data_IF_899172119799
#
_entry.id   IF_899172119799
#
_cell.length_a   1.000
_cell.length_b   1.000
_cell.length_c   1.000
_cell.angle_alpha   90.00
_cell.angle_beta   90.00
_cell.angle_gamma   90.00
#
_symmetry.space_group_name_H-M   'P 1'
#
loop_
_entity.id
_entity.type
_entity.pdbx_description
1 polymer ?
#
# COMPACT_ATOMS: atom_id res chain seq x y z
N UNK A 1 -8.59 71.32 69.43
CA UNK A 1 -7.21 70.58 69.02
C UNK A 1 -6.82 69.10 69.63
N UNK A 2 -7.16 68.99 68.34
CA UNK A 2 -6.70 67.24 68.22
C UNK A 2 -6.68 66.67 66.71
N UNK A 3 -4.83 66.41 67.09
CA UNK A 3 -4.38 66.18 65.73
C UNK A 3 -4.91 64.91 64.87
N UNK A 4 -5.24 64.22 63.89
CA UNK A 4 -5.49 62.82 63.46
C UNK A 4 -4.40 62.56 62.83
N UNK A 5 -3.93 61.56 62.67
CA UNK A 5 -2.71 61.13 61.99
C UNK A 5 -3.46 60.06 60.66
N UNK A 6 -2.90 60.13 59.81
CA UNK A 6 -3.42 59.59 58.65
C UNK A 6 -1.97 58.95 58.52
N UNK A 7 -2.46 57.38 58.81
CA UNK A 7 -1.62 55.86 58.16
C UNK A 7 -1.96 55.89 56.60
N UNK A 8 -0.94 56.32 55.77
CA UNK A 8 -1.18 55.33 54.16
C UNK A 8 -0.77 53.76 54.62
N UNK A 9 -1.48 52.92 54.30
CA UNK A 9 -1.52 51.60 53.39
C UNK A 9 -1.34 51.28 52.07
N UNK A 10 0.24 50.91 51.87
CA UNK A 10 0.67 50.54 50.54
C UNK A 10 -0.16 49.52 50.20
N UNK A 11 -1.00 49.18 49.65
CA UNK A 11 -1.64 47.84 48.68
C UNK A 11 -0.37 47.51 47.86
N UNK A 12 0.42 46.59 48.40
CA UNK A 12 0.94 45.56 47.43
C UNK A 12 -0.28 44.62 46.54
N UNK A 13 0.02 44.94 45.07
CA UNK A 13 -1.02 44.30 44.65
C UNK A 13 0.03 43.04 43.70
N UNK A 14 -0.37 41.29 44.17
CA UNK A 14 0.53 40.68 44.01
C UNK A 14 -0.47 40.20 42.60
N UNK A 15 0.39 40.42 41.60
CA UNK A 15 -0.40 39.93 40.42
C UNK A 15 -0.23 38.35 40.23
N UNK A 16 -1.04 37.67 40.32
CA UNK A 16 -0.96 36.05 40.52
C UNK A 16 -1.35 35.69 38.91
N UNK A 17 -0.38 35.77 37.91
CA UNK A 17 -0.38 35.34 36.50
C UNK A 17 -0.95 34.35 36.55
N UNK A 18 -2.93 33.98 36.54
CA UNK A 18 -3.31 32.61 36.46
C UNK A 18 -2.87 31.82 34.91
N UNK A 19 -1.76 30.87 34.88
CA UNK A 19 -1.63 30.06 33.92
C UNK A 19 -3.11 29.56 33.65
N UNK A 20 -3.79 30.28 33.20
CA UNK A 20 -5.00 29.45 31.95
C UNK A 20 -4.33 28.69 31.30
N UNK A 21 -4.49 27.38 31.94
CA UNK A 21 -3.97 26.35 30.78
C UNK A 21 -5.02 26.24 29.21
N UNK A 22 -5.05 26.63 28.49
CA UNK A 22 -5.78 26.43 27.54
C UNK A 22 -5.48 24.80 27.12
N UNK A 23 -6.89 23.86 27.26
CA UNK A 23 -7.04 22.79 26.89
C UNK A 23 -7.81 22.94 25.42
N UNK A 24 -6.30 22.90 24.74
CA UNK A 24 -6.49 23.54 22.96
C UNK A 24 -6.64 21.67 22.62
N UNK A 25 -7.45 21.65 22.04
CA UNK A 25 -8.14 20.33 21.21
C UNK A 25 -6.74 19.42 20.42
N UNK A 26 -5.87 18.75 21.51
CA UNK A 26 -4.64 17.97 20.96
C UNK A 26 -5.00 17.46 19.46
N UNK A 27 -6.20 17.19 19.24
CA UNK A 27 -5.88 16.59 17.56
C UNK A 27 -5.93 17.11 16.82
N UNK A 28 -5.84 18.68 16.55
CA UNK A 28 -5.38 19.50 15.11
C UNK A 28 -3.35 19.53 15.35
N UNK A 29 -2.97 19.50 16.46
CA UNK A 29 -1.53 20.27 17.02
C UNK A 29 -0.57 18.90 15.61
N UNK A 30 -0.29 19.93 14.65
CA UNK A 30 1.04 19.19 13.91
C UNK A 30 2.06 18.35 14.35
N UNK A 31 2.13 17.38 14.56
CA UNK A 31 3.88 16.50 14.32
C UNK A 31 4.85 16.83 13.58
N UNK A 32 5.25 18.50 13.66
CA UNK A 32 6.27 18.95 13.34
C UNK A 32 7.34 18.65 13.18
N UNK A 33 8.32 18.70 12.27
CA UNK A 33 9.86 17.83 12.43
C UNK A 33 10.56 18.68 12.86
N UNK A 34 11.11 18.42 14.49
CA UNK A 34 11.99 18.86 15.16
C UNK A 34 13.38 19.81 14.69
N UNK A 35 13.46 20.81 15.02
CA UNK A 35 14.10 21.69 14.84
C UNK A 35 15.53 21.97 15.12
N UNK A 36 16.29 20.76 16.14
CA UNK A 36 16.91 20.67 17.02
C UNK A 36 17.02 19.10 17.29
N UNK A 37 17.43 18.24 16.64
CA UNK A 37 17.41 16.84 17.68
C UNK A 37 18.00 16.49 18.42
N UNK A 38 18.81 16.91 19.70
CA UNK A 38 19.39 17.63 21.14
C UNK A 38 18.49 17.21 21.69
N UNK A 39 17.36 18.54 21.33
CA UNK A 39 15.89 18.50 22.58
C UNK A 39 14.77 17.29 22.59
N UNK A 40 14.77 16.59 21.29
CA UNK A 40 14.14 15.48 20.83
C UNK A 40 14.65 14.59 22.27
N UNK A 41 13.38 14.08 23.04
CA UNK A 41 13.78 12.78 24.03
C UNK A 41 12.68 11.95 24.41
N UNK A 42 12.57 11.03 24.73
CA UNK A 42 11.19 9.59 24.89
C UNK A 42 11.59 8.53 24.39
N UNK A 43 10.67 7.68 25.20
CA UNK A 43 10.73 6.25 24.22
C UNK A 43 9.26 6.65 23.57
N UNK A 44 9.56 6.06 21.95
CA UNK A 44 8.62 5.55 21.23
C UNK A 44 8.28 4.25 20.60
N UNK A 45 6.71 3.82 20.47
CA UNK A 45 6.30 2.76 20.24
C UNK A 45 5.91 2.57 18.60
N UNK A 46 6.53 1.85 17.84
CA UNK A 46 6.18 1.98 16.36
C UNK A 46 5.74 0.40 16.18
N UNK A 47 3.77 0.49 15.72
CA UNK A 47 3.72 -0.94 15.20
C UNK A 47 3.79 -0.77 14.47
N UNK A 48 4.44 -2.22 13.91
CA UNK A 48 4.51 -3.22 11.91
C UNK A 48 4.09 -4.26 12.19
N UNK A 49 3.91 -4.34 10.53
CA UNK A 49 3.48 -5.47 9.89
C UNK A 49 5.37 -6.56 9.99
N UNK A 50 6.62 -5.50 9.63
CA UNK A 50 7.78 -6.71 9.23
C UNK A 50 8.47 -7.43 10.70
N UNK A 51 7.24 -7.85 11.23
CA UNK A 51 7.62 -9.45 12.29
C UNK A 51 9.39 -10.28 12.02
N UNK A 52 9.35 -10.23 10.59
CA UNK A 52 10.64 -10.47 9.95
C UNK A 52 11.56 -9.71 10.36
N UNK A 53 11.12 -8.66 10.22
CA UNK A 53 12.73 -7.55 10.30
C UNK A 53 13.16 -7.34 11.94
N UNK A 54 12.20 -7.25 12.87
CA UNK A 54 12.54 -7.40 14.49
C UNK A 54 13.23 -9.03 14.73
N UNK A 55 12.48 -10.00 14.15
CA UNK A 55 13.27 -10.53 14.51
C UNK A 55 14.66 -11.23 13.80
N UNK A 56 14.78 -10.62 13.00
CA UNK A 56 16.18 -11.18 12.34
C UNK A 56 17.19 -9.69 12.77
N UNK A 57 16.49 -8.63 13.75
CA UNK A 57 17.47 -7.83 14.11
C UNK A 57 17.32 -6.52 13.27
N UNK A 58 16.61 -6.51 12.34
CA UNK A 58 17.09 -5.50 11.24
C UNK A 58 16.32 -3.88 11.12
N UNK A 59 15.19 -4.04 12.09
CA UNK A 59 14.51 -2.72 12.91
C UNK A 59 15.22 -2.10 13.96
N UNK A 60 16.16 -3.11 15.17
CA UNK A 60 17.22 -2.65 16.23
C UNK A 60 17.90 -1.58 15.37
N UNK A 61 18.88 -2.20 13.96
CA UNK A 61 19.90 -1.66 13.44
C UNK A 61 19.44 -0.50 12.87
N UNK A 62 18.57 -0.28 12.61
CA UNK A 62 17.88 1.02 12.22
C UNK A 62 17.79 1.77 13.45
N UNK A 63 17.26 1.52 14.72
CA UNK A 63 16.83 2.22 15.97
C UNK A 63 18.46 3.19 16.32
N UNK A 64 19.44 1.78 16.21
CA UNK A 64 20.77 2.12 16.71
C UNK A 64 21.02 3.64 15.80
N UNK A 65 21.31 2.99 14.76
CA UNK A 65 21.38 4.85 13.38
C UNK A 65 21.09 6.06 14.29
N UNK A 66 19.31 5.52 14.05
CA UNK A 66 18.50 6.82 14.63
C UNK A 66 18.74 7.64 15.87
N UNK A 67 19.26 6.30 16.77
CA UNK A 67 20.06 7.28 18.08
C UNK A 67 21.02 7.90 17.46
N UNK A 68 21.99 7.69 16.95
CA UNK A 68 23.28 8.60 16.46
C UNK A 68 23.18 10.14 16.11
N UNK A 69 21.53 10.35 15.74
CA UNK A 69 20.96 11.29 15.33
C UNK A 69 20.19 11.55 16.33
N UNK A 70 19.69 11.41 16.57
CA UNK A 70 18.53 11.89 18.18
C UNK A 70 18.41 10.69 19.64
N UNK A 71 19.36 11.23 20.19
CA UNK A 71 20.54 10.41 21.61
C UNK A 71 19.39 10.49 22.46
N UNK A 72 18.61 11.24 22.71
CA UNK A 72 17.56 10.97 23.42
C UNK A 72 16.11 10.30 23.00
N UNK A 73 16.20 9.52 22.27
CA UNK A 73 14.86 9.23 21.54
C UNK A 73 15.50 7.55 21.81
N UNK A 74 14.47 7.04 21.98
CA UNK A 74 14.33 5.63 22.32
C UNK A 74 13.17 5.16 21.58
N UNK A 75 13.78 4.16 20.38
CA UNK A 75 12.77 3.50 19.50
C UNK A 75 12.30 1.92 20.17
N UNK A 76 10.76 1.65 20.19
CA UNK A 76 10.61 -0.02 20.73
C UNK A 76 9.45 -0.42 19.05
N UNK A 77 9.79 -1.98 19.10
CA UNK A 77 8.74 -2.40 17.98
C UNK A 77 8.07 -3.25 18.67
N UNK A 78 6.46 -2.79 18.18
CA UNK A 78 5.76 -3.87 18.44
C UNK A 78 5.42 -4.72 16.73
N UNK A 79 5.71 -6.16 16.90
CA UNK A 79 5.53 -6.42 15.50
C UNK A 79 4.26 -7.18 15.52
N UNK A 80 3.15 -7.03 14.77
CA UNK A 80 1.23 -7.61 14.84
C UNK A 80 1.74 -8.37 13.22
N UNK A 81 1.49 -9.84 13.49
CA UNK A 81 1.18 -10.74 12.51
C UNK A 81 -0.10 -10.42 11.70
N UNK A 82 -1.32 -10.54 12.27
CA UNK A 82 -2.81 -9.58 11.82
C UNK A 82 -2.71 -8.41 12.07
N UNK A 83 -2.06 -7.64 11.53
CA UNK A 83 -1.74 -6.18 11.60
C UNK A 83 -2.68 -5.34 11.19
N UNK A 84 -3.91 -5.80 9.83
CA UNK A 84 -4.79 -5.12 10.18
C UNK A 84 -6.04 -5.03 11.20
N UNK A 85 -6.38 -6.50 10.99
CA UNK A 85 -7.22 -6.74 12.01
C UNK A 85 -6.85 -6.12 13.81
N UNK A 86 -5.40 -6.52 14.31
CA UNK A 86 -5.10 -6.11 15.72
C UNK A 86 -5.29 -4.76 15.69
N UNK A 87 -4.69 -3.72 15.04
CA UNK A 87 -4.49 -2.24 14.94
C UNK A 87 -5.96 -1.99 14.81
N UNK A 88 -6.58 -2.12 13.85
CA UNK A 88 -8.05 -1.91 13.96
C UNK A 88 -8.89 -1.90 15.42
N UNK A 89 -8.57 -2.66 16.26
CA UNK A 89 -9.04 -3.03 17.48
C UNK A 89 -8.50 -2.06 18.65
N UNK A 90 -7.14 -2.08 18.14
CA UNK A 90 -6.20 -0.93 19.14
C UNK A 90 -6.65 0.61 18.81
N UNK A 91 -7.27 0.91 18.11
CA UNK A 91 -7.49 1.85 17.44
C UNK A 91 -8.94 2.57 18.29
N UNK A 92 -9.88 1.39 18.34
CA UNK A 92 -10.77 2.06 19.38
C UNK A 92 -10.59 2.25 20.83
N UNK A 93 -9.04 2.44 21.12
CA UNK A 93 -8.43 3.06 22.52
C UNK A 93 -7.32 4.16 22.18
N UNK A 94 -7.33 4.96 22.88
CA UNK A 94 -5.70 5.69 22.56
C UNK A 94 -4.82 4.91 22.31
N UNK A 95 -4.30 3.64 22.94
CA UNK A 95 -3.22 2.71 22.71
C UNK A 95 -2.82 1.89 22.12
N UNK A 96 -2.46 2.83 20.68
CA UNK A 96 -2.08 2.00 19.16
C UNK A 96 -0.40 2.01 18.77
N UNK A 97 0.49 2.89 19.58
CA UNK A 97 1.96 3.33 19.35
C UNK A 97 1.87 4.45 19.66
N UNK A 98 2.98 5.14 18.91
CA UNK A 98 3.36 6.15 18.62
C UNK A 98 3.41 6.82 17.53
N UNK A 99 3.68 5.22 16.73
CA UNK A 99 4.19 5.61 15.09
C UNK A 99 3.10 4.54 14.71
N UNK A 100 2.30 4.25 13.71
CA UNK A 100 1.52 3.27 12.77
C UNK A 100 2.05 3.30 11.71
N UNK A 101 1.54 2.29 10.21
CA UNK A 101 1.34 2.10 9.45
C UNK A 101 -0.47 2.52 9.48
N UNK A 102 -0.57 3.02 8.51
CA UNK A 102 -2.35 3.39 8.50
C UNK A 102 -2.81 1.79 7.83
N UNK A 103 -4.06 1.57 8.61
CA UNK A 103 -5.05 0.20 8.19
C UNK A 103 -5.27 0.43 6.72
N UNK A 104 -5.12 -0.10 5.40
CA UNK A 104 -5.40 -0.30 4.35
C UNK A 104 -7.17 -0.21 4.51
N UNK A 105 -7.95 -1.12 5.43
CA UNK A 105 -9.15 -0.90 5.62
C UNK A 105 -9.97 0.41 6.14
N UNK A 106 -9.06 1.55 6.59
CA UNK A 106 -9.10 2.80 7.54
C UNK A 106 -9.44 3.76 5.85
N UNK A 107 -11.16 4.83 5.57
CA UNK A 107 -11.16 5.61 4.96
C UNK A 107 -10.35 6.74 5.14
N UNK A 108 -10.05 7.12 4.49
CA UNK A 108 -8.97 8.72 3.86
C UNK A 108 -9.87 10.08 5.37
N UNK A 109 -11.07 9.78 5.27
CA UNK A 109 -12.42 10.94 5.93
C UNK A 109 -11.89 10.62 7.57
N UNK A 110 -11.37 8.75 8.13
CA UNK A 110 -11.47 9.20 9.25
C UNK A 110 -10.02 9.72 9.91
N UNK A 111 -8.80 9.67 9.12
CA UNK A 111 -7.71 10.00 9.27
C UNK A 111 -7.68 11.18 10.42
N UNK A 112 -7.87 11.95 10.32
CA UNK A 112 -8.45 12.96 11.35
C UNK A 112 -8.36 12.65 12.75
N UNK A 113 -9.07 11.71 13.00
CA UNK A 113 -9.92 11.39 14.10
C UNK A 113 -8.76 10.22 15.24
N UNK A 114 -7.66 9.98 13.94
CA UNK A 114 -6.84 8.78 14.63
C UNK A 114 -5.39 9.38 14.34
N UNK A 115 -4.84 10.61 13.74
CA UNK A 115 -3.49 10.53 13.24
C UNK A 115 -3.23 12.11 13.18
N UNK A 116 -2.41 12.36 14.09
CA UNK A 116 -1.50 13.86 13.66
C UNK A 116 -1.50 13.93 12.19
N UNK A 117 -1.67 15.43 12.17
CA UNK A 117 -1.20 16.17 10.55
C UNK A 117 0.32 16.57 10.41
N UNK A 118 0.60 15.74 9.64
CA UNK A 118 2.19 15.50 9.50
C UNK A 118 3.02 17.42 8.76
N UNK A 119 2.19 18.23 8.12
CA UNK A 119 2.42 18.90 7.75
C UNK A 119 1.35 19.40 6.34
N UNK A 120 1.14 20.26 5.48
CA UNK A 120 0.57 20.99 4.68
C UNK A 120 0.67 20.08 3.63
N UNK A 121 -0.35 19.66 2.56
CA UNK A 121 0.10 18.77 1.50
C UNK A 121 0.75 19.81 0.62
N UNK A 122 1.00 21.22 -0.32
CA UNK A 122 1.69 21.56 -0.92
C UNK A 122 3.58 21.46 -0.17
N UNK A 123 3.81 21.36 0.62
CA UNK A 123 5.42 21.83 1.79
C UNK A 123 5.94 19.90 1.38
N UNK A 124 4.67 19.06 1.81
CA UNK A 124 5.08 18.04 1.65
C UNK A 124 5.03 16.85 0.49
N UNK A 125 4.84 17.34 -0.60
CA UNK A 125 4.42 16.86 -1.67
C UNK A 125 5.72 17.02 -2.35
N UNK A 126 6.07 18.54 -2.40
CA UNK A 126 7.52 18.98 -2.71
C UNK A 126 8.56 17.95 -2.48
N UNK A 127 8.66 16.93 -1.77
CA UNK A 127 9.74 16.48 -0.98
C UNK A 127 9.03 14.81 -0.90
N UNK A 128 7.86 14.27 -0.91
CA UNK A 128 7.72 13.30 -1.03
C UNK A 128 6.58 12.93 -1.92
N UNK A 129 6.22 11.61 -2.81
CA UNK A 129 5.58 11.25 -3.07
C UNK A 129 4.53 10.42 -2.85
N UNK A 130 3.28 10.15 -3.48
CA UNK A 130 2.05 9.80 -2.72
C UNK A 130 1.79 10.69 -1.73
N UNK A 131 1.75 11.32 -1.25
CA UNK A 131 0.74 12.30 0.01
C UNK A 131 -0.50 12.72 -0.23
N UNK A 132 -0.70 12.36 -1.73
CA UNK A 132 -2.35 12.80 -1.92
C UNK A 132 -2.82 11.55 -1.13
N UNK A 133 -2.65 10.36 -1.71
CA UNK A 133 -3.37 9.64 -0.99
C UNK A 133 -3.35 9.42 0.78
N UNK A 134 -2.89 10.34 1.30
CA UNK A 134 -2.87 10.27 2.77
C UNK A 134 -2.79 12.26 3.02
N UNK A 135 -3.81 12.67 1.92
CA UNK A 135 -4.19 14.36 2.10
C UNK A 135 -5.99 14.51 2.58
N UNK A 136 -5.77 15.52 3.51
CA UNK A 136 -7.10 15.71 4.16
C UNK A 136 -7.58 17.15 4.14
N UNK A 137 -8.63 17.61 3.84
CA UNK A 137 -8.99 19.42 4.10
C UNK A 137 -7.13 20.09 3.99
N UNK A 138 -6.23 19.11 2.36
CA UNK A 138 -5.01 20.16 2.52
C UNK A 138 -3.98 20.09 3.54
N UNK A 139 -4.05 18.92 4.79
CA UNK A 139 -3.48 18.14 5.65
C UNK A 139 -3.00 16.98 5.34
N UNK A 140 -1.47 16.25 5.64
CA UNK A 140 -0.94 15.40 5.35
C UNK A 140 -1.08 14.63 6.44
N UNK A 141 -1.57 13.09 6.70
CA UNK A 141 -1.65 12.19 7.93
C UNK A 141 -0.80 11.06 7.73
N UNK A 142 0.07 11.30 6.48
CA UNK A 142 0.58 9.81 6.53
C UNK A 142 1.42 9.67 5.07
N UNK A 143 3.08 9.59 5.52
CA UNK A 143 4.16 9.34 5.10
C UNK A 143 4.42 7.94 4.25
N UNK A 144 4.61 7.56 3.06
CA UNK A 144 4.48 6.15 2.15
C UNK A 144 5.99 5.75 2.90
N UNK A 145 6.09 4.55 3.21
CA UNK A 145 6.91 3.72 3.71
C UNK A 145 7.91 3.56 2.48
N UNK A 146 7.42 2.93 1.54
CA UNK A 146 7.53 2.46 0.41
C UNK A 146 6.81 3.06 -0.73
N UNK A 147 7.23 3.25 -2.09
CA UNK A 147 6.26 2.57 -3.57
C UNK A 147 6.37 1.37 -3.95
N UNK A 148 5.14 1.65 -4.79
CA UNK A 148 5.20 0.12 -5.20
C UNK A 148 4.84 -0.06 -6.76
N UNK A 149 5.48 -0.82 -7.56
CA UNK A 149 4.98 -0.85 -8.94
C UNK A 149 3.82 -2.29 -9.01
N UNK A 150 2.94 -2.69 -9.84
CA UNK A 150 2.55 -3.68 -9.63
C UNK A 150 2.67 -4.39 -10.70
N UNK A 151 2.74 -6.10 -10.65
CA UNK A 151 3.13 -6.35 -11.86
C UNK A 151 2.96 -7.96 -11.70
N UNK A 152 3.76 -8.88 -12.87
CA UNK A 152 3.93 -10.29 -12.20
C UNK A 152 5.45 -10.53 -11.92
N UNK A 153 5.30 -10.99 -10.82
CA UNK A 153 6.39 -11.25 -10.41
C UNK A 153 6.49 -12.88 -11.38
N UNK A 154 7.68 -13.33 -11.74
CA UNK A 154 7.83 -14.74 -12.87
C UNK A 154 8.93 -15.09 -12.13
N UNK A 155 9.25 -16.75 -13.05
CA UNK A 155 10.10 -17.31 -13.06
C UNK A 155 11.16 -17.27 -14.24
N UNK A 156 12.11 -16.59 -14.65
CA UNK A 156 12.33 -16.59 -16.15
C UNK A 156 12.80 -17.80 -16.33
N UNK A 157 13.44 -18.73 -15.68
CA UNK A 157 14.07 -20.08 -16.21
C UNK A 157 13.20 -21.09 -16.69
N UNK A 158 11.69 -20.77 -16.03
CA UNK A 158 10.66 -21.22 -16.19
C UNK A 158 9.97 -21.19 -17.89
N UNK A 159 10.00 -19.65 -17.85
CA UNK A 159 9.45 -18.68 -18.98
C UNK A 159 10.70 -19.34 -20.18
N UNK A 160 11.90 -19.08 -20.35
CA UNK A 160 12.99 -19.45 -20.68
C UNK A 160 12.76 -20.72 -21.24
N UNK A 161 12.81 -21.94 -20.56
CA UNK A 161 12.44 -23.39 -20.56
C UNK A 161 11.28 -23.55 -21.92
N UNK A 162 9.93 -22.77 -21.68
CA UNK A 162 9.39 -23.03 -22.42
C UNK A 162 9.34 -22.11 -24.03
N UNK A 163 10.46 -21.28 -24.19
CA UNK A 163 10.90 -20.33 -25.47
C UNK A 163 10.12 -19.30 -25.28
N UNK A 164 10.01 -19.00 -24.31
CA UNK A 164 9.35 -17.24 -23.95
C UNK A 164 10.55 -16.07 -23.27
N UNK A 165 11.11 -15.64 -24.50
CA UNK A 165 12.28 -14.70 -24.40
C UNK A 165 11.71 -12.87 -24.22
N UNK A 166 11.11 -12.97 -24.37
CA UNK A 166 9.97 -11.13 -24.03
C UNK A 166 9.06 -11.32 -23.70
N UNK A 167 8.53 -10.20 -23.21
CA UNK A 167 7.23 -9.88 -22.17
C UNK A 167 5.47 -10.00 -23.20
N UNK A 168 5.01 -10.69 -22.79
CA UNK A 168 3.66 -10.22 -23.89
C UNK A 168 2.87 -9.35 -24.00
N UNK A 169 2.51 -8.51 -24.68
CA UNK A 169 2.62 -7.20 -25.21
C UNK A 169 0.96 -7.39 -25.22
N UNK A 170 0.20 -8.26 -25.20
CA UNK A 170 -1.47 -8.10 -24.47
C UNK A 170 -1.53 -8.94 -23.60
N UNK A 171 -3.40 -9.20 -23.35
CA UNK A 171 -3.46 -9.90 -22.42
C UNK A 171 -3.62 -11.50 -22.87
N UNK A 172 -4.19 -11.50 -23.85
CA UNK A 172 -4.27 -12.74 -25.33
C UNK A 172 -2.69 -13.01 -25.34
N UNK A 173 -1.97 -12.47 -25.72
CA UNK A 173 -0.09 -13.24 -25.55
C UNK A 173 0.13 -13.71 -24.31
N UNK A 174 -0.23 -13.04 -23.11
CA UNK A 174 0.08 -13.55 -22.21
C UNK A 174 -0.90 -14.74 -21.91
N UNK A 175 -1.74 -15.19 -22.15
CA UNK A 175 -2.83 -16.24 -21.97
C UNK A 175 -2.25 -17.40 -22.99
N UNK A 176 -1.38 -16.94 -24.18
CA UNK A 176 -1.19 -17.84 -24.86
C UNK A 176 0.76 -18.19 -24.58
N UNK A 177 1.62 -17.51 -23.56
CA UNK A 177 2.10 -18.07 -23.10
C UNK A 177 2.10 -19.25 -21.92
N UNK A 178 0.91 -18.71 -21.47
CA UNK A 178 0.63 -19.60 -20.45
C UNK A 178 0.10 -20.81 -20.31
N UNK A 179 -0.54 -21.16 -21.85
CA UNK A 179 -0.77 -22.13 -22.63
C UNK A 179 0.88 -22.96 -22.98
N UNK A 180 1.46 -22.20 -23.38
CA UNK A 180 3.09 -22.42 -23.99
C UNK A 180 3.96 -23.43 -22.76
N UNK A 181 3.63 -22.65 -21.59
CA UNK A 181 4.45 -22.80 -20.08
C UNK A 181 3.72 -24.30 -19.94
N UNK A 182 2.57 -24.70 -19.99
CA UNK A 182 1.46 -25.56 -19.31
C UNK A 182 2.07 -26.95 -19.77
N UNK A 183 2.24 -26.33 -21.14
CA UNK A 183 2.44 -27.90 -22.14
C UNK A 183 4.09 -28.03 -22.35
N UNK A 184 4.70 -26.99 -22.14
CA UNK A 184 6.27 -27.68 -22.08
C UNK A 184 6.98 -27.75 -20.70
N UNK A 185 6.90 -27.09 -19.99
CA UNK A 185 7.20 -27.30 -18.81
C UNK A 185 6.53 -28.18 -17.38
N UNK A 186 5.60 -28.56 -17.36
CA UNK A 186 4.75 -29.11 -16.19
C UNK A 186 4.81 -28.12 -14.98
N UNK A 187 4.87 -26.65 -14.96
CA UNK A 187 4.82 -25.81 -14.13
C UNK A 187 3.24 -25.20 -13.94
N UNK A 188 3.05 -25.04 -12.90
CA UNK A 188 1.56 -24.53 -13.16
C UNK A 188 1.93 -23.11 -13.62
N UNK A 189 1.25 -22.56 -14.71
CA UNK A 189 1.60 -21.60 -15.17
C UNK A 189 0.95 -19.83 -14.35
N UNK A 190 -0.12 -19.97 -13.56
CA UNK A 190 -0.60 -19.10 -12.72
C UNK A 190 -0.86 -19.20 -11.60
N UNK A 191 -0.35 -18.45 -10.54
CA UNK A 191 -1.13 -18.75 -9.09
C UNK A 191 -1.83 -18.10 -8.57
N UNK A 192 -3.22 -18.03 -8.26
CA UNK A 192 -4.35 -17.22 -7.72
C UNK A 192 -4.10 -16.67 -6.15
N UNK A 193 -3.36 -17.64 -5.56
CA UNK A 193 -3.68 -17.77 -3.85
C UNK A 193 -4.82 -17.56 -3.66
N UNK A 194 -5.50 -17.91 -4.04
CA UNK A 194 -7.60 -17.87 -4.04
C UNK A 194 -7.48 -18.09 -1.89
N UNK A 195 -7.02 -18.96 -1.55
CA UNK A 195 -7.38 -19.22 0.15
C UNK A 195 -7.25 -18.21 0.91
N UNK A 196 -5.93 -17.28 0.64
CA UNK A 196 -5.31 -16.40 1.51
C UNK A 196 -6.03 -14.86 0.86
N UNK A 197 -6.77 -14.83 -0.38
CA UNK A 197 -7.60 -14.39 -0.78
C UNK A 197 -6.73 -12.54 -1.22
N UNK A 198 -5.99 -12.22 0.05
CA UNK A 198 -5.47 -10.17 -0.54
C UNK A 198 -4.79 -10.54 -1.81
N UNK A 199 -4.26 -11.63 -2.09
CA UNK A 199 -3.61 -11.84 -3.86
C UNK A 199 -4.62 -11.48 -4.73
N UNK A 200 -5.44 -11.39 -4.32
CA UNK A 200 -6.70 -11.34 -5.15
C UNK A 200 -6.92 -9.71 -5.27
N UNK A 201 -6.96 -9.62 -4.37
CA UNK A 201 -7.40 -7.86 -4.10
C UNK A 201 -6.47 -7.02 -5.00
N UNK A 202 -4.68 -7.36 -4.80
CA UNK A 202 -3.85 -6.92 -5.62
C UNK A 202 -4.12 -6.48 -7.30
N UNK A 203 -5.16 -7.53 -7.88
CA UNK A 203 -5.62 -7.34 -9.03
C UNK A 203 -5.92 -5.89 -9.00
N UNK A 204 -6.82 -5.29 -8.18
CA UNK A 204 -7.54 -3.79 -8.25
C UNK A 204 -6.28 -2.84 -8.67
N UNK A 205 -5.20 -3.27 -8.49
CA UNK A 205 -3.95 -1.93 -8.31
C UNK A 205 -3.21 -1.84 -9.54
N UNK A 206 -3.72 -2.87 -10.56
CA UNK A 206 -3.75 -2.74 -12.35
C UNK A 206 -4.45 -1.23 -13.02
N UNK A 207 -5.74 -1.09 -11.92
CA UNK A 207 -5.97 0.14 -12.72
C UNK A 207 -5.05 1.21 -12.83
N UNK A 208 -5.63 1.95 -14.23
CA UNK A 208 -4.39 2.92 -14.66
C UNK A 208 -3.43 1.73 -15.70
N UNK A 209 -3.23 1.17 -15.52
CA UNK A 209 -1.77 -0.21 -16.19
C UNK A 209 -2.47 -0.15 -17.73
N UNK A 210 -3.51 -0.74 -18.04
CA UNK A 210 -3.95 -1.10 -19.40
C UNK A 210 -3.93 0.23 -20.46
N UNK A 211 -4.52 1.21 -19.79
CA UNK A 211 -4.62 2.95 -20.56
C UNK A 211 -3.49 3.60 -20.48
N UNK A 212 -2.51 3.24 -19.17
CA UNK A 212 -1.63 4.64 -19.17
C UNK A 212 -2.32 5.59 -18.65
N UNK A 213 -3.48 5.27 -17.59
CA UNK A 213 -3.83 6.58 -17.33
C UNK A 213 -4.03 6.77 -15.66
N UNK A 214 -3.33 7.85 -15.16
CA UNK A 214 -2.99 8.20 -13.88
C UNK A 214 -4.54 8.14 -12.91
N UNK A 215 -5.45 8.59 -13.81
CA UNK A 215 -7.09 9.45 -13.62
C UNK A 215 -7.83 7.95 -13.23
N UNK A 216 -7.25 6.92 -13.93
CA UNK A 216 -8.25 6.09 -14.07
C UNK A 216 -9.39 5.31 -12.55
N UNK A 217 -8.58 5.18 -11.27
CA UNK A 217 -9.11 4.87 -10.55
C UNK A 217 -10.45 6.40 -10.24
N UNK A 218 -9.46 7.62 -10.31
CA UNK A 218 -11.20 8.34 -9.63
C UNK A 218 -12.14 8.69 -11.21
N UNK A 219 -12.07 8.08 -11.86
CA UNK A 219 -13.00 7.67 -13.12
C UNK A 219 -13.91 7.04 -13.01
N UNK A 220 -13.62 5.61 -11.99
CA UNK A 220 -14.42 4.41 -11.18
C UNK A 220 -16.18 5.68 -10.54
N UNK A 221 -15.64 6.85 -9.86
CA UNK A 221 -16.50 7.09 -9.26
C UNK A 221 -17.74 7.68 -10.36
N UNK A 222 -17.81 8.46 -11.41
CA UNK A 222 -17.99 8.80 -12.64
C UNK A 222 -18.34 8.13 -13.46
N UNK A 223 -18.04 7.02 -14.11
CA UNK A 223 -18.95 5.72 -14.76
C UNK A 223 -20.21 4.85 -14.12
N UNK A 224 -21.08 4.75 -14.83
CA UNK A 224 -22.17 4.01 -14.23
C UNK A 224 -21.69 2.19 -14.73
N UNK A 225 -20.74 1.84 -15.39
CA UNK A 225 -20.53 0.73 -16.07
C UNK A 225 -18.93 0.60 -15.96
N UNK A 226 -18.10 0.29 -14.93
CA UNK A 226 -16.51 -0.07 -14.70
C UNK A 226 -16.25 -1.14 -15.57
N UNK A 227 -17.25 -2.56 -15.80
CA UNK A 227 -16.88 -3.07 -16.28
C UNK A 227 -17.51 -3.68 -17.68
N UNK A 228 -17.52 -2.49 -18.19
CA UNK A 228 -18.03 -2.30 -19.69
C UNK A 228 -16.66 -2.49 -20.55
N UNK A 229 -16.90 -3.60 -22.13
CA UNK A 229 -15.80 -3.70 -22.70
C UNK A 229 -14.97 -2.32 -23.03
N UNK A 230 -13.42 -2.57 -23.14
CA UNK A 230 -12.59 -1.63 -23.03
C UNK A 230 -12.23 -0.55 -21.84
N UNK A 231 -13.06 -1.18 -20.73
CA UNK A 231 -12.40 0.27 -19.25
C UNK A 231 -10.89 -1.31 -18.67
N UNK A 232 -10.59 -0.58 -17.85
CA UNK A 232 -9.70 -1.14 -16.55
C UNK A 232 -10.22 -2.49 -16.06
N UNK A 233 -11.01 -2.27 -15.28
CA UNK A 233 -11.51 -3.12 -14.89
C UNK A 233 -11.75 -4.57 -15.24
N UNK A 234 -12.91 -4.28 -16.51
CA UNK A 234 -13.35 -5.24 -17.98
C UNK A 234 -11.67 -6.29 -18.30
N UNK A 235 -10.76 -5.10 -18.21
CA UNK A 235 -9.68 -5.64 -19.16
C UNK A 235 -8.70 -6.86 -18.29
N UNK A 236 -8.63 -5.80 -16.93
CA UNK A 236 -8.06 -6.70 -15.94
C UNK A 236 -8.76 -8.04 -15.32
N UNK A 237 -10.08 -7.89 -15.15
CA UNK A 237 -11.02 -9.18 -14.54
C UNK A 237 -10.89 -10.34 -15.41
N UNK A 238 -11.21 -9.72 -17.36
CA UNK A 238 -11.14 -10.69 -17.81
C UNK A 238 -10.28 -11.34 -18.42
N UNK A 239 -9.17 -10.83 -17.60
CA UNK A 239 -7.60 -11.62 -17.83
C UNK A 239 -7.75 -13.02 -16.69
N UNK A 240 -7.92 -12.36 -15.66
CA UNK A 240 -7.61 -13.05 -14.23
C UNK A 240 -9.27 -14.46 -15.03
N UNK A 241 -10.16 -14.34 -14.78
CA UNK A 241 -11.47 -15.11 -15.39
C UNK A 241 -10.75 -16.19 -16.39
N UNK A 242 -10.02 -15.72 -17.85
CA UNK A 242 -9.67 -16.24 -18.82
C UNK A 242 -8.65 -17.27 -18.02
N UNK A 243 -7.81 -16.75 -17.15
CA UNK A 243 -6.21 -17.37 -17.04
C UNK A 243 -7.14 -18.95 -16.32
N UNK A 244 -8.12 -18.80 -15.36
CA UNK A 244 -8.97 -19.68 -14.70
C UNK A 244 -9.49 -20.26 -15.13
N UNK A 245 -10.33 -19.90 -16.27
CA UNK A 245 -11.53 -20.50 -17.48
C UNK A 245 -10.47 -22.13 -18.00
N UNK A 246 -9.80 -21.55 -18.48
CA UNK A 246 -8.53 -22.06 -19.39
C UNK A 246 -7.73 -23.34 -18.75
N UNK A 247 -8.03 -23.26 -17.05
CA UNK A 247 -7.07 -24.34 -16.22
C UNK A 247 -5.70 -23.99 -16.02
N UNK A 248 -5.34 -22.45 -16.58
CA UNK A 248 -3.95 -22.14 -16.48
C UNK A 248 -3.28 -21.52 -15.07
N UNK A 249 -4.42 -21.85 -14.05
CA UNK A 249 -3.95 -21.56 -12.29
C UNK A 249 -3.81 -23.03 -11.80
N UNK A 250 -3.53 -22.99 -10.72
CA UNK A 250 -3.39 -23.84 -9.93
C UNK A 250 -4.25 -24.74 -10.09
N UNK A 251 -4.77 -26.34 -9.65
CA UNK A 251 -5.82 -26.93 -9.92
C UNK A 251 -6.94 -27.27 -8.44
N UNK A 252 -6.45 -26.81 -7.84
CA UNK A 252 -7.06 -26.67 -6.30
C UNK A 252 -6.71 -25.30 -5.48
N UNK A 253 -7.60 -24.25 -5.75
CA UNK A 253 -7.63 -23.06 -5.41
C UNK A 253 -7.73 -22.97 -3.91
N UNK A 254 -8.51 -24.19 -3.32
CA UNK A 254 -9.19 -23.70 -1.93
C UNK A 254 -7.70 -24.50 -0.96
N UNK A 255 -6.61 -24.66 -1.67
CA UNK A 255 -5.71 -25.28 -0.58
C UNK A 255 -4.14 -24.50 -1.13
N UNK A 256 -4.21 -23.44 -1.64
CA UNK A 256 -3.31 -22.09 -1.70
C UNK A 256 -2.73 -21.76 -0.33
N UNK A 257 -1.52 -21.64 -0.25
CA UNK A 257 -1.09 -20.89 0.87
C UNK A 257 0.15 -19.97 0.33
N UNK A 258 -0.08 -18.21 0.67
CA UNK A 258 1.12 -17.78 0.79
C UNK A 258 2.20 -17.51 0.86
N UNK A 259 3.03 -18.26 2.20
CA UNK A 259 4.04 -18.49 2.49
C UNK A 259 4.62 -19.70 1.65
N UNK A 260 4.24 -20.98 1.31
CA UNK A 260 4.61 -21.27 0.39
C UNK A 260 4.66 -21.09 -0.86
N UNK A 261 4.18 -20.12 -1.26
CA UNK A 261 3.96 -19.62 -2.78
C UNK A 261 5.30 -18.94 -3.11
N UNK A 262 5.89 -18.32 -2.14
CA UNK A 262 7.52 -17.61 -2.44
C UNK A 262 8.34 -19.31 -2.33
N UNK A 263 8.46 -20.43 -1.95
CA UNK A 263 9.17 -21.09 -2.67
C UNK A 263 8.93 -21.86 -4.06
N UNK A 264 7.45 -21.83 -4.01
CA UNK A 264 7.29 -22.22 -5.60
C UNK A 264 7.53 -21.48 -6.85
N UNK A 265 7.61 -20.30 -6.56
CA UNK A 265 8.04 -19.65 -7.62
C UNK A 265 9.75 -19.62 -7.82
N UNK A 266 10.21 -19.41 -6.54
CA UNK A 266 11.80 -19.85 -6.62
C UNK A 266 12.32 -20.92 -6.99
N UNK A 267 11.53 -22.29 -6.94
CA UNK A 267 11.96 -23.21 -7.74
C UNK A 267 11.34 -23.61 -8.72
N UNK A 268 10.36 -22.43 -9.33
CA UNK A 268 9.75 -22.77 -10.86
C UNK A 268 8.97 -24.12 -10.65
N UNK A 269 7.86 -23.97 -9.76
CA UNK A 269 6.79 -25.13 -9.31
C UNK A 269 5.79 -24.42 -10.06
N UNK A 270 5.75 -22.99 -10.00
CA UNK A 270 4.71 -21.57 -10.49
C UNK A 270 5.42 -20.85 -11.01
N UNK A 271 5.14 -20.62 -12.32
CA UNK A 271 5.84 -19.82 -13.76
C UNK A 271 5.24 -18.12 -12.89
N UNK A 272 4.80 -17.78 -12.52
CA UNK A 272 3.76 -16.48 -12.30
C UNK A 272 3.04 -16.24 -11.60
N UNK A 273 2.71 -14.88 -10.78
CA UNK A 273 1.79 -14.37 -9.73
C UNK A 273 1.61 -13.01 -9.73
N UNK A 274 0.59 -12.55 -10.00
CA UNK A 274 0.52 -10.79 -9.93
C UNK A 274 0.40 -10.08 -8.58
N UNK A 275 1.39 -9.71 -8.55
CA UNK A 275 2.04 -9.23 -6.91
C UNK A 275 2.44 -7.26 -6.80
N UNK A 276 2.69 -6.66 -5.96
CA UNK A 276 3.71 -5.52 -5.79
C UNK A 276 5.25 -5.99 -5.99
N UNK A 277 6.23 -5.26 -6.21
CA UNK A 277 7.56 -4.87 -6.37
C UNK A 277 7.81 -4.93 -5.30
N UNK A 278 7.44 -5.19 -3.99
CA UNK A 278 7.92 -5.44 -2.89
C UNK A 278 7.79 -7.21 -2.47
N UNK A 279 7.12 -8.23 -3.71
CA UNK A 279 7.53 -9.40 -3.59
C UNK A 279 8.73 -9.75 -4.04
N UNK A 280 10.10 -9.52 -4.82
CA UNK A 280 10.59 -9.81 -5.32
C UNK A 280 11.42 -9.96 -4.75
N UNK A 281 12.09 -9.22 -3.86
CA UNK A 281 13.44 -9.93 -2.54
C UNK A 281 12.74 -11.01 -2.24
N UNK A 282 11.70 -10.73 -1.34
CA UNK A 282 10.95 -12.51 -0.62
C UNK A 282 11.38 -13.60 -1.65
N UNK A 283 10.83 -13.28 -2.76
CA UNK A 283 10.69 -14.48 -3.93
C UNK A 283 12.25 -14.82 -4.43
N UNK A 284 13.50 -13.54 -4.37
CA UNK A 284 14.49 -14.18 -4.39
C UNK A 284 15.07 -14.79 -3.41
N UNK A 285 14.89 -14.13 -2.27
CA UNK A 285 15.07 -15.25 -0.65
C UNK A 285 14.76 -16.55 -0.32
N UNK A 286 13.29 -16.54 -0.68
CA UNK A 286 12.77 -18.43 -1.11
C UNK A 286 13.49 -19.05 -2.22
N UNK A 287 14.03 -18.42 -3.20
CA UNK A 287 14.78 -19.10 -4.35
C UNK A 287 16.47 -19.19 -4.02
N UNK A 288 16.76 -18.39 -3.05
CA UNK A 288 18.11 -18.59 -2.77
C UNK A 288 17.86 -19.99 -1.58
N UNK A 289 17.54 -19.88 -0.25
CA UNK A 289 16.90 -20.56 0.32
C UNK A 289 16.76 -22.27 0.28
N UNK A 290 16.44 -22.53 -0.96
CA UNK A 290 16.24 -23.64 -1.92
C UNK A 290 17.17 -23.89 -2.44
N UNK A 291 18.32 -22.91 -3.04
CA UNK A 291 19.15 -23.46 -3.59
C UNK A 291 19.20 -23.28 -5.10
N UNK A 292 18.53 -22.37 -5.59
CA UNK A 292 17.89 -21.91 -6.98
C UNK A 292 19.00 -20.51 -7.18
N UNK A 293 18.97 -20.55 -8.32
CA UNK A 293 18.88 -18.88 -8.65
C UNK A 293 18.56 -17.79 -8.41
N UNK A 294 18.24 -16.75 -7.22
CA UNK A 294 17.25 -15.62 -6.96
C UNK A 294 17.29 -14.86 -8.29
N UNK A 295 18.32 -14.97 -9.48
CA UNK A 295 18.57 -13.97 -10.96
C UNK A 295 17.23 -14.44 -11.28
N UNK A 296 16.82 -15.86 -11.55
CA UNK A 296 15.87 -16.24 -12.21
C UNK A 296 14.82 -15.89 -11.68
N UNK A 297 14.15 -14.70 -10.62
CA UNK A 297 13.06 -13.72 -10.67
C UNK A 297 13.11 -12.73 -10.94
N UNK A 298 12.03 -12.75 -12.00
CA UNK A 298 11.86 -11.12 -12.69
C UNK A 298 10.39 -10.94 -11.98
N UNK A 299 10.14 -9.63 -13.18
CA UNK A 299 9.19 -8.51 -12.36
C UNK A 299 8.86 -8.42 -14.19
N UNK A 300 7.32 -8.12 -14.15
CA UNK A 300 6.87 -7.89 -15.99
C UNK A 300 5.72 -6.70 -15.75
N UNK A 301 5.26 -5.82 -16.23
CA UNK A 301 4.25 -4.98 -16.14
C UNK A 301 3.26 -5.68 -16.29
N UNK A 302 1.64 -5.17 -16.27
CA UNK A 302 0.63 -5.55 -16.83
C UNK A 302 0.46 -6.10 -18.24
N UNK A 303 0.23 -7.24 -18.61
CA UNK A 303 0.64 -7.44 -20.66
C UNK A 303 -0.76 -6.24 -21.22
N UNK A 304 -0.05 -4.87 -21.34
CA UNK A 304 -1.08 -4.45 -22.44
C UNK A 304 0.36 -3.04 -22.86
N UNK A 305 -0.46 -2.63 -23.45
CA UNK A 305 1.11 -1.54 -24.08
C UNK A 305 0.22 -0.22 -24.75
N UNK A 306 0.32 0.61 -24.61
CA UNK A 306 -0.52 2.10 -24.86
C UNK A 306 1.06 2.93 -25.96
N UNK A 307 0.13 2.87 -26.71
CA UNK A 307 1.31 3.66 -27.66
C UNK A 307 2.95 2.84 -27.89
N UNK A 308 2.72 1.48 -27.71
CA UNK A 308 4.21 1.04 -27.85
C UNK A 308 4.60 0.77 -26.78
N UNK A 309 4.34 0.90 -25.68
CA UNK A 309 4.98 0.99 -24.50
C UNK A 309 4.40 0.09 -23.44
N UNK A 310 4.96 -0.56 -22.93
CA UNK A 310 3.73 -0.81 -21.25
C UNK A 310 4.02 0.24 -20.53
N UNK A 311 3.29 0.14 -19.28
CA UNK A 311 2.40 0.94 -18.55
C UNK A 311 2.87 0.50 -17.10
N UNK A 312 2.95 1.21 -16.25
CA UNK A 312 3.09 0.54 -14.68
C UNK A 312 2.58 1.51 -13.91
N UNK A 313 1.17 1.46 -13.02
CA UNK A 313 1.28 2.57 -11.90
C UNK A 313 1.92 2.32 -10.56
N UNK A 314 2.37 3.52 -10.49
CA UNK A 314 2.92 3.74 -8.83
C UNK A 314 2.22 3.50 -7.78
N UNK A 315 2.37 3.29 -6.43
CA UNK A 315 1.03 3.84 -5.38
C UNK A 315 2.07 3.67 -4.09
N UNK A 316 1.58 3.94 -3.15
CA UNK A 316 2.00 3.68 -1.78
C UNK A 316 1.94 2.23 -1.01
N UNK A 317 3.30 1.59 -1.18
CA UNK A 317 2.59 0.51 -0.21
C UNK A 317 1.39 0.69 1.02
N UNK A 318 2.42 1.20 2.42
CA UNK A 318 2.10 1.59 3.67
C UNK A 318 2.25 3.00 3.65
N UNK A 319 1.45 3.80 4.71
CA UNK A 319 2.02 4.99 5.38
C UNK A 319 1.91 4.89 6.45
N UNK A 320 3.49 5.61 7.12
CA UNK A 320 3.27 5.66 8.43
C UNK A 320 3.15 6.86 8.90
N UNK A 321 1.96 7.04 10.07
CA UNK A 321 1.91 7.84 10.73
C UNK A 321 1.28 8.34 12.15
N UNK A 322 1.55 9.14 12.67
CA UNK A 322 1.53 9.74 14.16
C UNK A 322 -0.03 9.57 14.90
N UNK A 323 0.11 8.68 16.07
CA UNK A 323 -1.13 8.70 16.55
C UNK A 323 -1.52 10.42 17.13
N UNK A 324 -2.30 10.45 16.98
CA UNK A 324 -3.22 11.85 17.91
C UNK A 324 -2.91 12.07 18.99
N UNK A 325 -3.37 10.98 19.88
CA UNK A 325 -2.83 10.94 21.55
C UNK A 325 -1.78 10.50 21.80
N UNK A 326 -0.86 10.73 20.88
CA UNK A 326 1.14 10.23 21.47
C UNK A 326 1.73 11.84 22.05
N UNK A 327 1.98 11.71 22.98
CA UNK A 327 2.27 12.58 23.82
C UNK A 327 4.23 13.06 23.30
N UNK A 328 4.41 12.63 22.35
CA UNK A 328 5.58 12.21 21.54
C UNK A 328 5.68 12.42 20.70
N UNK A 329 4.43 13.29 20.03
CA UNK A 329 4.90 13.53 18.43
C UNK A 329 6.02 13.99 17.78
N UNK A 330 6.87 14.75 18.35
CA UNK A 330 8.24 15.26 17.43
C UNK A 330 9.21 14.18 17.55
N UNK A 331 9.03 13.16 18.21
CA UNK A 331 9.78 11.99 18.33
C UNK A 331 9.37 10.84 17.29
N UNK A 332 8.63 11.00 17.32
CA UNK A 332 7.50 9.98 16.39
C UNK A 332 7.90 10.83 15.00
N UNK A 333 7.03 11.73 14.88
CA UNK A 333 7.49 12.40 13.59
C UNK A 333 9.55 12.34 13.10
N UNK A 334 10.32 12.73 13.83
CA UNK A 334 11.37 12.41 14.03
C UNK A 334 11.93 11.18 13.45
N UNK A 335 11.52 9.97 13.98
CA UNK A 335 11.58 8.65 12.99
C UNK A 335 11.16 8.15 11.74
N UNK A 336 9.50 9.26 12.12
CA UNK A 336 9.61 8.68 10.35
C UNK A 336 10.27 9.25 9.24
N UNK A 337 10.67 10.79 9.69
CA UNK A 337 11.49 11.86 8.38
C UNK A 337 12.68 10.75 8.52
N UNK A 338 13.70 10.31 9.04
CA UNK A 338 14.26 9.64 9.28
C UNK A 338 14.59 8.25 9.01
N UNK A 339 13.28 7.28 8.97
CA UNK A 339 13.38 6.05 8.44
C UNK A 339 13.08 6.36 7.17
N UNK A 340 12.32 7.23 6.36
CA UNK A 340 12.17 7.50 4.93
C UNK A 340 12.98 7.92 4.25
N UNK A 341 14.14 9.00 5.00
CA UNK A 341 14.85 9.73 3.67
C UNK A 341 16.57 9.39 4.25
N UNK A 342 16.58 8.87 5.31
CA UNK A 342 17.73 8.86 6.04
C UNK A 342 18.50 7.11 6.39
N UNK A 343 17.58 6.40 6.53
CA UNK A 343 17.63 4.76 7.08
C UNK A 343 18.39 4.14 5.98
N UNK A 344 18.22 4.68 4.58
CA UNK A 344 18.16 3.29 3.17
C UNK A 344 17.12 2.59 3.17
N UNK A 345 16.15 2.26 3.82
CA UNK A 345 15.06 0.85 3.81
C UNK A 345 14.84 0.45 2.50
N UNK A 346 14.45 1.67 2.03
CA UNK A 346 14.12 1.19 0.67
C UNK A 346 14.72 0.70 -0.44
N UNK A 347 15.90 1.26 -0.26
CA UNK A 347 16.89 0.67 -1.14
C UNK A 347 17.46 -0.47 -0.63
N UNK A 348 17.27 -0.90 0.63
CA UNK A 348 18.19 -2.44 1.22
C UNK A 348 17.03 -3.47 0.79
N UNK A 349 15.40 -3.25 0.81
CA UNK A 349 15.06 -3.64 0.51
C UNK A 349 14.10 -3.69 -1.20
N UNK A 350 15.03 -3.66 -1.56
CA UNK A 350 14.95 -3.25 -3.22
C UNK A 350 13.46 -2.56 -3.41
N UNK A 351 13.50 -1.70 -2.80
CA UNK A 351 11.93 -0.96 -3.26
C UNK A 351 11.94 0.60 -3.48
N UNK A 352 10.59 0.94 -4.02
CA UNK A 352 10.74 2.54 -4.56
C UNK A 352 10.74 3.34 -3.67
N UNK A 353 11.93 4.32 -3.51
CA UNK A 353 11.61 4.92 -2.34
C UNK A 353 11.02 6.25 -2.57
N UNK A 354 9.68 6.75 -1.74
CA UNK A 354 8.88 7.82 -1.67
C UNK A 354 9.57 8.91 -1.39
N UNK A 355 10.78 9.03 -1.50
CA UNK A 355 11.45 10.51 -1.85
C UNK A 355 11.51 10.66 -3.04
N UNK A 356 10.91 12.23 -3.27
CA UNK A 356 10.77 12.42 -4.39
C UNK A 356 12.30 12.95 -5.45
N UNK A 357 12.43 12.26 -6.32
CA UNK A 357 13.51 12.27 -7.36
C UNK A 357 14.23 10.91 -7.00
N UNK A 358 13.80 10.08 -6.23
CA UNK A 358 15.09 9.00 -6.14
C UNK A 358 14.85 7.86 -7.67
N UNK A 359 15.69 7.04 -7.85
CA UNK A 359 15.57 6.07 -8.84
C UNK A 359 15.11 5.03 -8.23
N UNK A 360 14.81 4.58 -9.53
CA UNK A 360 14.16 2.62 -9.14
C UNK A 360 15.06 2.38 -8.86
N UNK A 361 14.75 0.80 -8.34
CA UNK A 361 15.86 -0.09 -7.39
C UNK A 361 16.53 -0.68 -8.55
N UNK A 362 17.20 -1.18 -8.66
CA UNK A 362 17.98 -2.63 -9.29
C UNK A 362 17.25 -3.36 -9.28
N UNK A 363 15.90 -3.95 -8.29
CA UNK A 363 14.96 -4.72 -8.88
C UNK A 363 13.91 -4.81 -9.78
N UNK A 364 13.77 -3.39 -9.82
CA UNK A 364 12.79 -2.88 -10.96
C UNK A 364 13.71 -2.26 -12.45
N UNK A 365 15.43 -2.71 -12.45
CA UNK A 365 15.89 -2.60 -14.09
C UNK A 365 15.55 -3.11 -14.94
N UNK A 366 14.58 -3.63 -14.95
CA UNK A 366 14.04 -4.34 -16.29
C UNK A 366 12.80 -3.26 -16.89
N UNK A 367 12.32 -2.60 -15.66
CA UNK A 367 11.28 -1.78 -16.33
C UNK A 367 12.41 -0.45 -17.18
N UNK A 368 13.49 -0.32 -16.53
CA UNK A 368 14.55 0.92 -17.16
C UNK A 368 14.70 0.34 -18.59
N UNK A 369 15.27 -0.72 -18.54
CA UNK A 369 15.60 -1.74 -19.62
C UNK A 369 15.02 -1.49 -20.58
N UNK A 370 13.34 -1.86 -20.65
CA UNK A 370 12.41 -1.93 -21.41
C UNK A 370 11.71 -1.16 -21.68
N UNK A 371 11.78 0.75 -21.39
CA UNK A 371 11.09 1.97 -21.69
C UNK A 371 10.08 1.78 -21.08
N UNK A 372 9.69 0.83 -19.82
CA UNK A 372 8.42 1.02 -19.30
C UNK A 372 7.88 2.52 -18.43
N UNK A 373 6.74 3.04 -18.99
CA UNK A 373 6.21 4.61 -18.64
C UNK A 373 5.71 4.02 -16.96
N UNK A 374 6.27 5.19 -15.87
CA UNK A 374 5.97 5.21 -14.90
C UNK A 374 4.97 5.44 -14.48
N UNK A 375 3.73 5.96 -13.96
CA UNK A 375 2.53 6.75 -14.03
C UNK A 375 2.55 6.57 -11.91
N UNK A 376 2.21 7.91 -11.40
CA UNK A 376 1.35 7.71 -10.09
C UNK A 376 0.23 7.19 -10.49
N UNK A 377 -0.32 6.31 -9.51
CA UNK A 377 -2.24 6.65 -9.25
C UNK A 377 -2.71 7.94 -8.75
N UNK A 378 -3.24 8.46 -8.84
CA UNK A 378 -4.49 9.61 -8.86
C UNK A 378 -5.55 9.16 -8.00
N UNK A 379 -6.03 9.10 -6.71
CA UNK A 379 -6.77 9.26 -5.82
C UNK A 379 -7.82 10.02 -4.99
N UNK A 380 -8.14 11.20 -5.66
CA UNK A 380 -8.80 12.22 -5.90
C UNK A 380 -10.13 11.98 -4.90
N UNK A 381 -10.99 11.18 -6.23
CA UNK A 381 -12.23 11.03 -5.54
C UNK A 381 -12.28 9.34 -5.06
N UNK A 382 -11.47 9.19 -3.83
CA UNK A 382 -11.23 7.45 -3.04
C UNK A 382 -12.40 7.73 -2.64
N UNK A 383 -13.12 9.02 -1.53
CA UNK A 383 -14.00 8.61 -0.73
C UNK A 383 -15.36 8.23 -1.58
N UNK A 384 -15.56 8.99 -2.76
CA UNK A 384 -16.94 8.67 -3.26
C UNK A 384 -16.69 7.27 -4.08
N UNK A 385 -15.61 7.10 -4.81
CA UNK A 385 -15.46 5.59 -4.76
C UNK A 385 -15.86 4.62 -4.07
N UNK A 386 -14.87 4.62 -2.49
CA UNK A 386 -15.47 3.67 -1.60
C UNK A 386 -17.03 3.98 -1.15
N UNK A 387 -17.67 5.15 -1.49
CA UNK A 387 -19.26 5.43 -0.98
C UNK A 387 -20.02 4.47 -2.21
N UNK A 388 -19.32 4.16 -3.16
CA UNK A 388 -20.05 3.54 -4.29
C UNK A 388 -20.21 2.18 -4.40
N UNK A 389 -18.59 1.91 -4.32
CA UNK A 389 -18.18 0.45 -3.69
C UNK A 389 -18.89 -0.06 -2.20
N UNK A 390 -18.99 0.24 -1.66
CA UNK A 390 -19.86 0.29 -0.18
C UNK A 390 -21.40 0.24 -0.25
N UNK A 391 -21.97 0.83 -1.20
CA UNK A 391 -23.69 0.88 -1.61
C UNK A 391 -24.00 -0.30 -2.24
N UNK A 392 -22.75 -0.49 -3.31
CA UNK A 392 -23.04 -1.20 -4.33
C UNK A 392 -22.98 -2.98 -3.89
N UNK A 393 -22.15 -2.93 -2.51
CA UNK A 393 -21.77 -4.01 -1.88
C UNK A 393 -21.09 -4.93 -2.80
N UNK A 394 -20.19 -4.53 -3.71
CA UNK A 394 -19.12 -5.32 -4.50
C UNK A 394 -18.02 -5.84 -3.45
N UNK A 395 -17.12 -4.67 -3.21
CA UNK A 395 -16.04 -4.97 -2.38
C UNK A 395 -14.54 -4.95 -3.50
N UNK A 396 -14.99 -3.81 -4.04
CA UNK A 396 -13.62 -3.99 -5.53
C UNK A 396 -12.18 -4.32 -5.12
N UNK A 397 -12.08 -3.44 -3.41
CA UNK A 397 -10.64 -3.92 -2.78
C UNK A 397 -10.97 -5.08 -1.74
N UNK A 398 -11.96 -5.56 -1.33
CA UNK A 398 -12.21 -7.19 -0.68
C UNK A 398 -11.92 -8.18 -1.58
N UNK A 399 -11.45 -9.13 -0.86
CA UNK A 399 -11.21 -10.71 -1.00
C UNK A 399 -12.33 -11.31 -1.89
N UNK A 400 -13.58 -11.28 -1.19
CA UNK A 400 -14.26 -11.91 -2.00
C UNK A 400 -14.99 -11.58 -3.39
N UNK A 401 -14.72 -10.61 -3.57
CA UNK A 401 -15.01 -10.24 -4.86
C UNK A 401 -14.72 -10.88 -5.97
N UNK A 402 -13.10 -10.96 -5.72
CA UNK A 402 -12.57 -11.67 -7.42
C UNK A 402 -12.44 -13.09 -6.88
N UNK A 403 -12.26 -13.51 -5.28
CA UNK A 403 -12.51 -15.16 -5.32
C UNK A 403 -14.19 -15.43 -5.57
N UNK A 404 -15.24 -14.71 -5.76
CA UNK A 404 -16.57 -15.14 -6.57
C UNK A 404 -15.86 -14.83 -8.01
N UNK A 405 -15.18 -13.96 -8.62
CA UNK A 405 -15.09 -14.28 -9.95
C UNK A 405 -14.10 -15.67 -10.58
N UNK A 406 -13.28 -16.28 -9.82
CA UNK A 406 -12.63 -17.21 -9.90
C UNK A 406 -13.53 -18.40 -9.52
N UNK A 407 -14.81 -18.33 -8.80
CA UNK A 407 -15.45 -19.41 -8.49
C UNK A 407 -16.31 -19.15 -9.71
N UNK A 408 -16.70 -18.41 -10.50
CA UNK A 408 -17.55 -18.63 -11.46
C UNK A 408 -16.52 -19.21 -13.09
N UNK A 409 -15.53 -18.26 -13.05
CA UNK A 409 -14.52 -18.69 -13.80
C UNK A 409 -14.18 -20.43 -13.94
N UNK A 410 -14.04 -21.26 -12.91
CA UNK A 410 -13.50 -22.50 -12.67
C UNK A 410 -14.95 -23.48 -12.25
N UNK A 411 -16.09 -22.38 -12.76
CA UNK A 411 -17.77 -23.42 -12.09
C UNK A 411 -17.94 -23.73 -11.09
N UNK A 412 -17.14 -23.29 -10.02
CA UNK A 412 -18.09 -23.82 -8.62
C UNK A 412 -19.00 -22.42 -8.22
N UNK A 413 -19.57 -21.63 -8.98
CA UNK A 413 -20.54 -20.71 -9.00
C UNK A 413 -21.00 -20.65 -10.22
N UNK A 414 -22.24 -20.14 -10.00
CA UNK A 414 -23.04 -20.30 -11.52
C UNK A 414 -22.95 -19.00 -11.95
N UNK A 415 -22.84 -19.09 -13.79
CA UNK A 415 -22.98 -17.75 -14.44
C UNK A 415 -21.77 -18.15 -15.49
N UNK A 416 -21.42 -16.82 -16.15
CA UNK A 416 -20.14 -16.81 -16.90
C UNK A 416 -19.66 -15.65 -16.53
N UNK A 417 -18.80 -15.32 -16.71
CA UNK A 417 -18.25 -13.19 -17.23
C UNK A 417 -19.19 -13.04 -17.74
N UNK A 418 -20.09 -13.07 -19.20
CA UNK A 418 -20.88 -11.78 -19.75
C UNK A 418 -21.55 -11.59 -18.39
N UNK A 419 -22.35 -12.60 -17.83
CA UNK A 419 -23.06 -12.49 -16.87
C UNK A 419 -22.80 -11.97 -15.78
N UNK A 420 -21.95 -12.43 -15.05
CA UNK A 420 -21.26 -11.87 -13.65
C UNK A 420 -20.78 -10.48 -13.84
N UNK A 421 -20.36 -9.82 -15.11
CA UNK A 421 -19.79 -8.45 -14.77
C UNK A 421 -21.04 -7.40 -15.40
N UNK A 422 -22.68 -7.77 -15.86
CA UNK A 422 -23.09 -7.36 -16.13
C UNK A 422 -23.89 -7.55 -14.92
N UNK A 423 -24.01 -8.33 -13.48
CA UNK A 423 -24.51 -8.16 -12.28
C UNK A 423 -23.75 -7.01 -11.93
N UNK A 424 -21.86 -6.95 -11.85
CA UNK A 424 -21.34 -5.82 -11.43
C UNK A 424 -21.53 -4.28 -12.41
N UNK A 425 -21.96 -4.00 -12.81
CA UNK A 425 -22.34 -3.18 -13.34
C UNK A 425 -23.72 -2.53 -13.23
N UNK A 426 -24.20 -3.22 -12.98
CA UNK A 426 -25.88 -2.71 -12.39
C UNK A 426 -25.94 -2.75 -10.78
N UNK A 427 -25.18 -3.65 -9.87
CA UNK A 427 -25.10 -2.83 -8.48
C UNK A 427 -24.31 -1.37 -8.86
N UNK A 428 -23.17 -1.38 -9.14
CA UNK A 428 -22.38 0.02 -9.21
C UNK A 428 -23.53 1.36 -9.52
N UNK A 429 -23.83 0.66 -11.23
CA UNK A 429 -25.24 1.77 -11.57
C UNK A 429 -26.52 2.23 -10.73
N UNK A 430 -26.64 0.99 -9.81
CA UNK A 430 -27.88 1.28 -8.67
C UNK A 430 -27.68 1.91 -7.57
N UNK A 431 -26.10 1.95 -7.26
CA UNK A 431 -25.20 2.61 -6.05
C UNK A 431 -25.09 3.95 -6.46
N UNK A 432 -24.75 4.63 -7.49
CA UNK A 432 -24.11 5.75 -7.59
C UNK A 432 -25.56 6.67 -7.98
N UNK A 433 -26.85 5.85 -8.58
CA UNK A 433 -28.10 6.68 -8.62
C UNK A 433 -29.23 6.68 -7.02
N UNK A 434 -28.68 5.80 -6.42
CA UNK A 434 -28.93 6.08 -5.01
C UNK A 434 -28.24 7.23 -4.47
N UNK A 435 -27.00 7.45 -4.35
CA UNK A 435 -25.98 7.93 -3.83
C UNK A 435 -26.02 10.20 -4.23
N UNK A 436 -26.42 9.67 -5.54
CA UNK A 436 -26.81 11.12 -6.32
C UNK A 436 -28.14 11.79 -6.66
N UNK A 437 -28.57 11.24 -5.52
CA UNK A 437 -30.39 11.72 -5.80
C UNK A 437 -30.57 11.97 -4.05
#
# INVERSE_FOLDING_TARGET
MRRSWVTLVAATMVAATACSGQGGDERGEIAAPPSDPAKVAGEITVLTNRTDQISDGTLEKYAAEFRRVYPGVKVKFEGLTDYEGETKIRMNTDKYGDVLLIPNSLSVEQYPTFFAPLGKADELSAKFDYTDHATVDGQVYGLANIGVANGFVYNKAVWAKAGITDWPATPEEFVTDLETIKAKTGAVPYYTNYKDGWPLTNWTNAIGSPECDSGAYDALAKTGKPWAEGSDLYTIDKLLYTIVEKKLSEPDPTTTNWEDSKAQIGTGKVASMWLGSWAISQMRAAAEAAGENPDDIGFMPFPAQKDGKFCSVLRPDYQYAVNVHSDKKAAARAWIDWYITKSGQAAAEGSISSVKGAPLPDTLKAFADNDVTTIPQHQKNRAEVNEIDKASEIGITAQDYRQKLVDVARGAADGDMDSYFGELNGKWSEAQQTLGG
#
